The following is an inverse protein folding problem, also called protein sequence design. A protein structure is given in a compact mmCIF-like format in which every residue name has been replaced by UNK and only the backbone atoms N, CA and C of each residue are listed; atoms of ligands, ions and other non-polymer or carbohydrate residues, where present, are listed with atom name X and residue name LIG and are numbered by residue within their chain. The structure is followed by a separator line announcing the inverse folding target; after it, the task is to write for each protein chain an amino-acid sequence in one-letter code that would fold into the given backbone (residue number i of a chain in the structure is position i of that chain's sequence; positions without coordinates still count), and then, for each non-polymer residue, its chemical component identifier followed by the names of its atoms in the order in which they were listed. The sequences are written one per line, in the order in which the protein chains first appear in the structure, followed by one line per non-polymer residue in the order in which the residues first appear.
data_IF_408427306727
#
_entry.id   IF_408427306727
#
_cell.length_a   1.000
_cell.length_b   1.000
_cell.length_c   1.000
_cell.angle_alpha   90.00
_cell.angle_beta   90.00
_cell.angle_gamma   90.00
#
_symmetry.space_group_name_H-M   'P 1'
#
loop_
_entity.id
_entity.type
_entity.pdbx_description
1 polymer ?
#
# COMPACT_ATOMS: atom_id res chain seq x y z
N UNK A 1 -5.06 0.01 -2.42
CA UNK A 1 -5.09 1.43 -3.26
C UNK A 1 -7.01 1.75 -3.13
N UNK A 2 -7.04 3.21 -2.81
CA UNK A 2 -8.18 3.51 -2.70
C UNK A 2 -8.76 4.36 -4.69
N UNK A 3 -9.76 3.53 -5.05
CA UNK A 3 -10.05 3.99 -5.98
C UNK A 3 -11.53 4.75 -5.75
N UNK A 4 -11.99 5.98 -6.31
CA UNK A 4 -13.05 6.63 -6.21
C UNK A 4 -13.32 6.61 -7.49
N UNK A 5 -14.66 6.85 -8.22
CA UNK A 5 -15.31 6.46 -9.60
C UNK A 5 -16.75 6.23 -9.49
N UNK A 6 -17.34 6.99 -10.41
CA UNK A 6 -18.22 6.46 -10.80
C UNK A 6 -19.00 5.61 -11.88
N UNK A 7 -17.87 4.32 -12.24
CA UNK A 7 -18.27 3.34 -12.39
C UNK A 7 -17.14 2.38 -11.45
N UNK A 8 -17.95 1.20 -11.08
CA UNK A 8 -17.28 0.14 -10.24
C UNK A 8 -15.98 -0.75 -11.04
N UNK A 9 -15.26 -0.72 -10.22
CA UNK A 9 -14.15 -1.64 -10.64
C UNK A 9 -14.55 -3.18 -10.36
N UNK A 10 -13.93 -4.03 -12.09
CA UNK A 10 -14.67 -5.11 -12.17
C UNK A 10 -13.05 -6.18 -11.54
N UNK A 11 -11.97 -5.37 -11.16
CA UNK A 11 -11.26 -6.52 -10.92
C UNK A 11 -10.58 -7.00 -9.19
N UNK A 12 -9.96 -7.35 -8.67
CA UNK A 12 -9.83 -7.80 -7.04
C UNK A 12 -10.87 -6.81 -6.03
N UNK A 13 -11.72 -6.23 -5.58
CA UNK A 13 -11.69 -5.21 -4.50
C UNK A 13 -12.14 -5.96 -2.92
N UNK A 14 -11.65 -5.30 -2.05
CA UNK A 14 -10.91 -5.91 -0.95
C UNK A 14 -12.50 -5.46 0.07
N UNK A 15 -12.92 -4.29 -0.52
CA UNK A 15 -13.89 -3.39 0.18
C UNK A 15 -14.36 -2.85 -0.79
N UNK A 16 -15.46 -2.29 -0.73
CA UNK A 16 -16.34 -1.46 -1.68
C UNK A 16 -17.99 -1.06 -1.30
N UNK A 17 -17.94 0.64 -0.72
CA UNK A 17 -19.05 1.41 -0.60
C UNK A 17 -19.50 2.33 -1.59
N UNK A 18 -20.51 2.46 -1.68
CA UNK A 18 -21.10 3.42 -2.85
C UNK A 18 -21.68 4.41 -2.09
N UNK A 19 -21.22 5.86 -2.80
CA UNK A 19 -21.99 7.10 -1.96
C UNK A 19 -22.79 8.33 -3.31
N UNK A 20 -23.56 8.44 -3.27
CA UNK A 20 -24.53 9.25 -3.98
C UNK A 20 -24.15 8.96 -5.75
N UNK A 21 -23.89 7.59 -5.57
CA UNK A 21 -23.83 7.12 -7.13
C UNK A 21 -22.43 6.83 -7.75
N UNK A 22 -21.14 6.96 -6.43
CA UNK A 22 -19.73 7.13 -6.65
C UNK A 22 -19.72 5.39 -6.03
N UNK A 23 -18.31 5.03 -6.65
CA UNK A 23 -18.27 3.61 -5.79
C UNK A 23 -16.44 4.08 -5.46
N UNK A 24 -16.42 4.16 -4.22
CA UNK A 24 -15.38 4.33 -3.10
C UNK A 24 -14.95 2.99 -3.00
N UNK A 25 -13.56 2.40 -3.37
CA UNK A 25 -13.18 1.05 -3.44
C UNK A 25 -11.83 0.94 -3.02
N UNK A 26 -11.73 -0.12 -2.07
CA UNK A 26 -10.50 -0.53 -1.49
C UNK A 26 -9.83 -1.80 -2.46
N UNK A 27 -9.02 -1.42 -3.66
CA UNK A 27 -8.53 -2.69 -4.59
C UNK A 27 -6.96 -3.04 -4.11
N UNK A 28 -6.80 -4.55 -4.38
CA UNK A 28 -5.82 -4.84 -4.28
C UNK A 28 -4.80 -4.70 -5.73
N UNK A 29 -3.65 -4.03 -5.23
CA UNK A 29 -2.69 -3.90 -6.48
C UNK A 29 -1.68 -5.01 -6.32
N UNK A 30 -1.75 -6.02 -7.38
CA UNK A 30 -0.96 -7.14 -7.27
C UNK A 30 0.20 -6.79 -8.11
N UNK A 31 1.40 -7.16 -7.96
CA UNK A 31 2.88 -6.50 -8.61
C UNK A 31 3.28 -7.79 -7.96
N UNK A 32 4.77 -8.19 -8.98
CA UNK A 32 5.84 -8.58 -8.47
C UNK A 32 6.73 -8.30 -7.63
N UNK A 33 6.56 -8.93 -6.24
CA UNK A 33 7.41 -8.42 -4.75
C UNK A 33 8.56 -8.81 -5.53
N UNK A 34 8.95 -9.93 -5.46
CA UNK A 34 10.23 -10.42 -5.79
C UNK A 34 11.20 -9.83 -6.45
N UNK A 35 10.58 -9.30 -7.73
CA UNK A 35 11.16 -8.47 -9.00
C UNK A 35 11.39 -6.91 -7.93
N UNK A 36 10.39 -6.54 -7.56
CA UNK A 36 10.45 -5.51 -6.96
C UNK A 36 11.36 -4.92 -6.03
N UNK A 37 11.78 -5.65 -5.01
CA UNK A 37 12.89 -5.92 -4.07
C UNK A 37 14.45 -5.93 -5.06
N UNK A 38 14.17 -6.98 -6.07
CA UNK A 38 15.69 -6.87 -6.45
C UNK A 38 16.09 -5.84 -7.56
N UNK A 39 14.86 -4.71 -7.82
CA UNK A 39 15.16 -3.46 -9.13
C UNK A 39 15.36 -2.81 -7.64
N UNK A 40 14.74 -2.74 -6.49
CA UNK A 40 15.23 -1.60 -5.07
C UNK A 40 16.78 -2.06 -4.63
N UNK A 41 16.99 -3.16 -4.83
CA UNK A 41 18.20 -3.38 -4.17
C UNK A 41 19.42 -3.06 -5.16
N UNK A 42 18.89 -3.06 -6.16
CA UNK A 42 20.05 -2.87 -7.31
C UNK A 42 20.18 -1.61 -7.23
N UNK A 43 19.36 -0.42 -6.95
CA UNK A 43 19.59 0.82 -6.63
C UNK A 43 20.32 1.37 -5.30
N UNK A 44 19.22 1.05 -4.36
CA UNK A 44 19.28 0.73 -2.44
C UNK A 44 20.04 -0.30 -2.30
N UNK A 45 21.62 -0.36 -2.11
CA UNK A 45 22.52 -1.68 -1.84
C UNK A 45 22.42 -1.58 0.06
N UNK A 46 22.41 -2.92 0.31
CA UNK A 46 22.50 -2.86 1.69
C UNK A 46 23.69 -1.75 2.48
N UNK A 47 22.93 -0.80 3.26
CA UNK A 47 23.86 0.02 3.74
C UNK A 47 24.02 1.64 3.43
N UNK A 48 22.97 1.58 2.06
CA UNK A 48 22.87 2.97 1.85
C UNK A 48 21.61 3.52 2.74
N UNK A 49 21.40 5.24 2.55
CA UNK A 49 20.48 5.64 3.03
C UNK A 49 18.98 5.55 3.25
N UNK A 50 18.91 4.89 1.78
CA UNK A 50 17.31 4.49 1.08
C UNK A 50 16.91 3.05 2.01
N UNK A 51 18.02 2.67 2.05
CA UNK A 51 18.08 0.86 2.12
C UNK A 51 17.57 1.18 3.95
N UNK A 52 18.40 1.76 4.59
CA UNK A 52 18.28 2.10 6.00
C UNK A 52 16.71 2.48 6.57
N UNK A 53 16.14 3.70 5.72
CA UNK A 53 15.38 4.08 5.96
C UNK A 53 14.12 3.47 5.47
N UNK A 54 14.02 2.55 4.70
CA UNK A 54 12.71 1.57 3.82
C UNK A 54 12.92 0.45 3.83
N UNK A 55 13.72 -0.27 3.68
CA UNK A 55 13.74 -1.74 3.66
C UNK A 55 13.12 -2.79 4.54
N UNK A 56 13.07 -2.27 5.80
CA UNK A 56 12.43 -3.08 6.90
C UNK A 56 10.99 -2.54 6.74
N UNK A 57 10.37 -1.08 6.02
CA UNK A 57 9.05 -0.72 6.41
C UNK A 57 8.32 -1.65 4.61
N UNK A 58 9.41 -1.80 3.97
CA UNK A 58 8.59 -2.53 2.22
C UNK A 58 8.87 -3.76 2.70
N UNK A 59 9.69 -4.27 3.67
CA UNK A 59 9.76 -6.19 4.01
C UNK A 59 8.50 -6.56 5.04
N UNK A 60 8.37 -5.84 5.65
CA UNK A 60 8.15 -6.15 7.14
C UNK A 60 6.81 -5.28 7.18
N UNK A 61 6.41 -4.55 6.43
CA UNK A 61 5.33 -3.46 6.87
C UNK A 61 5.60 -2.00 7.79
N UNK A 62 4.94 -1.22 7.94
CA UNK A 62 5.32 -0.36 8.72
C UNK A 62 4.96 -0.78 10.11
N UNK A 63 5.33 -0.42 11.02
CA UNK A 63 5.53 -0.37 12.99
C UNK A 63 3.92 0.88 13.09
N UNK A 64 3.15 0.51 12.93
CA UNK A 64 2.02 0.70 13.39
C UNK A 64 0.96 -0.13 13.76
N UNK A 65 0.21 0.64 14.67
CA UNK A 65 -0.54 -0.05 15.71
C UNK A 65 -2.39 0.45 15.83
N UNK A 66 -3.21 -0.26 15.95
CA UNK A 66 -4.41 -0.07 15.76
C UNK A 66 -4.63 1.28 16.60
N UNK A 67 -3.82 1.46 17.83
CA UNK A 67 -3.91 2.13 19.06
C UNK A 67 -3.11 3.94 18.37
N UNK A 68 -2.71 3.43 17.35
CA UNK A 68 -1.88 4.91 16.44
C UNK A 68 -2.94 5.43 15.86
N UNK A 69 -3.85 4.49 15.40
CA UNK A 69 -5.44 5.40 14.59
C UNK A 69 -6.42 6.22 15.23
N UNK A 70 -7.02 5.73 16.74
CA UNK A 70 -7.62 6.33 17.73
C UNK A 70 -7.01 6.90 18.17
N UNK A 71 -5.89 7.89 17.79
CA UNK A 71 -5.65 9.32 19.19
C UNK A 71 -6.44 10.76 18.40
N UNK A 72 -7.28 10.53 19.72
CA UNK A 72 -8.13 11.85 20.05
C UNK A 72 -7.64 13.03 20.82
N UNK A 73 -7.08 13.63 20.67
CA UNK A 73 -6.67 14.94 21.27
C UNK A 73 -7.82 15.68 21.85
#
# INVERSE_FOLDING_TARGET
MTRISTRPWHGHVLHRIELDGVSIEAIALSFDVARWHREFLSQWPPGSEAWRAYWLRITSGPAYSMARAYFTA
#
